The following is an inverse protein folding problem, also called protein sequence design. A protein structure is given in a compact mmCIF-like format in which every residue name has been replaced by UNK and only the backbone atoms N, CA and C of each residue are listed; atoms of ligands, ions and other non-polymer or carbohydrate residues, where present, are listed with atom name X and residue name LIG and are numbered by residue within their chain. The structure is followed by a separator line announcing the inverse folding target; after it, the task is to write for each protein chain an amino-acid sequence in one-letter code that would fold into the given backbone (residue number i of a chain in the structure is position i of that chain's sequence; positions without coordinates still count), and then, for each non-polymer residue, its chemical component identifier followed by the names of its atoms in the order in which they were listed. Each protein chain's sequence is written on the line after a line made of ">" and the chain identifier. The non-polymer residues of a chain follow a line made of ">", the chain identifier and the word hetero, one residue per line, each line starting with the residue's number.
data_IF_129047083828
#
_entry.id   IF_129047083828
#
_cell.length_a   1.000
_cell.length_b   1.000
_cell.length_c   1.000
_cell.angle_alpha   90.00
_cell.angle_beta   90.00
_cell.angle_gamma   90.00
#
_symmetry.space_group_name_H-M   'P 1'
#
loop_
_entity.id
_entity.type
_entity.pdbx_description
1 polymer ?
#
# COMPACT_ATOMS: atom_id res chain seq x y z
N UNK A 1 -2.53 -29.86 44.18
CA UNK A 1 -3.49 -28.42 43.35
C UNK A 1 -2.77 -27.97 42.03
N UNK A 2 -3.38 -29.07 40.77
CA UNK A 2 -3.33 -29.19 39.51
C UNK A 2 -2.17 -27.80 39.04
N UNK A 3 -1.50 -28.24 38.52
CA UNK A 3 -0.94 -27.26 37.71
C UNK A 3 -1.24 -27.40 36.04
N UNK A 4 -2.11 -27.25 35.43
CA UNK A 4 -2.66 -27.31 34.13
C UNK A 4 -2.19 -26.24 33.07
N UNK A 5 -2.13 -26.65 31.76
CA UNK A 5 -1.68 -26.06 30.38
C UNK A 5 -1.97 -24.41 30.25
N UNK A 6 -1.12 -23.15 31.04
CA UNK A 6 -1.20 -21.77 30.57
C UNK A 6 -0.46 -20.78 29.84
N UNK A 7 0.58 -21.71 29.12
CA UNK A 7 1.34 -21.33 28.53
C UNK A 7 0.96 -21.26 27.07
N UNK A 8 0.45 -22.71 26.12
CA UNK A 8 0.82 -22.61 24.91
C UNK A 8 -0.60 -22.18 24.27
N UNK A 9 -1.95 -22.35 24.95
CA UNK A 9 -2.75 -21.28 24.40
C UNK A 9 -2.75 -19.74 24.14
N UNK A 10 -1.40 -19.25 25.12
CA UNK A 10 -1.51 -18.08 25.33
C UNK A 10 -0.73 -17.35 23.71
N UNK A 11 0.18 -18.46 23.85
CA UNK A 11 1.18 -17.97 22.69
C UNK A 11 0.69 -18.19 21.16
N UNK A 12 -0.02 -19.12 21.23
CA UNK A 12 -1.08 -19.69 20.07
C UNK A 12 -1.96 -17.64 19.74
N UNK A 13 -2.69 -17.70 20.54
CA UNK A 13 -3.53 -16.86 20.52
C UNK A 13 -2.84 -15.63 20.00
N UNK A 14 -1.16 -15.20 20.60
CA UNK A 14 -0.49 -14.19 20.68
C UNK A 14 0.03 -13.97 19.12
N UNK A 15 0.17 -15.46 18.23
CA UNK A 15 0.67 -15.82 16.95
C UNK A 15 -0.39 -15.12 15.77
N UNK A 16 -1.92 -15.65 16.00
CA UNK A 16 -2.80 -15.85 15.38
C UNK A 16 -2.94 -14.34 15.76
N UNK A 17 -3.46 -13.43 16.25
CA UNK A 17 -3.55 -12.29 16.50
C UNK A 17 -2.14 -11.06 15.48
N UNK A 18 -1.12 -11.50 15.58
CA UNK A 18 0.30 -10.94 14.80
C UNK A 18 -0.11 -11.20 13.53
N UNK A 19 -0.28 -12.42 13.10
CA UNK A 19 -0.72 -12.90 11.56
C UNK A 19 -1.99 -11.41 11.25
N UNK A 20 -3.30 -11.53 11.64
CA UNK A 20 -4.41 -10.96 10.94
C UNK A 20 -4.35 -9.28 11.41
N UNK A 21 -2.44 -8.74 12.36
CA UNK A 21 -2.54 -7.21 11.44
C UNK A 21 -2.13 -6.44 10.33
N UNK A 22 -1.50 -7.66 9.71
CA UNK A 22 -0.82 -6.95 7.94
C UNK A 22 -1.58 -7.81 7.14
N UNK A 23 -1.96 -5.97 6.18
CA UNK A 23 -2.55 -6.42 4.76
C UNK A 23 -1.77 -6.49 3.73
N UNK A 24 -0.04 -6.69 3.74
CA UNK A 24 0.35 -6.91 2.99
C UNK A 24 0.89 -8.08 2.82
N UNK A 25 0.90 -9.14 1.65
CA UNK A 25 1.37 -10.60 1.84
C UNK A 25 2.38 -10.31 2.05
N UNK A 26 3.48 -10.18 1.65
CA UNK A 26 5.06 -10.00 2.26
C UNK A 26 5.41 -10.18 3.63
N UNK A 27 4.41 -8.79 4.54
CA UNK A 27 4.43 -8.55 6.08
C UNK A 27 3.59 -10.10 6.70
N UNK A 28 2.43 -10.36 6.13
CA UNK A 28 2.06 -11.69 6.45
C UNK A 28 3.22 -12.70 6.75
N UNK A 29 3.65 -12.93 5.16
CA UNK A 29 4.14 -14.61 5.34
C UNK A 29 5.40 -14.07 6.45
N UNK A 30 6.34 -13.12 6.64
CA UNK A 30 7.35 -13.02 7.50
C UNK A 30 6.53 -13.40 8.97
N UNK A 31 5.26 -12.51 9.39
CA UNK A 31 5.05 -12.78 10.87
C UNK A 31 4.57 -13.82 10.80
N UNK A 32 4.19 -14.97 10.05
CA UNK A 32 3.76 -16.32 10.08
C UNK A 32 5.09 -17.12 10.48
N UNK A 33 6.07 -16.60 9.22
CA UNK A 33 7.66 -17.68 9.67
C UNK A 33 7.79 -17.38 10.83
N UNK A 34 8.10 -16.30 11.37
CA UNK A 34 8.64 -16.00 12.62
C UNK A 34 7.19 -16.48 14.10
N UNK A 35 6.06 -16.27 13.68
CA UNK A 35 5.89 -16.80 14.77
C UNK A 35 5.60 -18.55 14.87
N UNK A 36 5.59 -18.90 13.94
CA UNK A 36 5.73 -20.09 13.83
C UNK A 36 7.36 -20.96 14.39
N UNK A 37 8.20 -19.90 14.37
CA UNK A 37 9.44 -20.47 14.57
C UNK A 37 9.25 -20.11 15.92
N UNK A 38 9.22 -19.34 16.93
CA UNK A 38 9.07 -18.66 18.35
C UNK A 38 8.00 -19.69 18.93
N UNK A 39 6.86 -20.08 18.41
CA UNK A 39 5.71 -21.10 18.83
C UNK A 39 6.22 -22.34 19.33
N UNK A 40 6.96 -22.90 18.15
CA UNK A 40 7.28 -24.37 18.34
C UNK A 40 9.28 -24.35 18.57
N UNK A 41 9.38 -23.56 19.05
CA UNK A 41 11.24 -23.42 19.78
C UNK A 41 12.11 -23.87 18.36
N UNK A 42 11.85 -22.96 16.93
CA UNK A 42 12.94 -23.95 16.10
C UNK A 42 13.89 -22.96 15.65
N UNK A 43 14.95 -23.90 15.56
CA UNK A 43 15.88 -23.07 15.26
C UNK A 43 15.91 -21.84 13.64
N UNK A 44 15.24 -22.59 13.13
CA UNK A 44 15.20 -22.22 11.31
C UNK A 44 13.78 -22.60 11.27
N UNK A 45 12.70 -21.49 10.21
CA UNK A 45 11.36 -21.58 9.88
C UNK A 45 11.78 -20.75 8.22
N UNK A 46 10.93 -21.31 7.25
CA UNK A 46 10.86 -21.18 6.33
C UNK A 46 9.26 -21.17 5.62
N UNK A 47 8.67 -20.39 4.82
CA UNK A 47 7.50 -20.01 3.76
C UNK A 47 7.72 -20.18 2.63
N UNK A 48 7.41 -20.70 1.91
CA UNK A 48 7.36 -20.42 0.12
C UNK A 48 6.02 -20.32 -0.60
N UNK A 49 5.42 -19.45 -1.29
CA UNK A 49 4.67 -19.69 -1.68
C UNK A 49 4.77 -20.21 -3.49
N UNK A 50 4.12 -20.96 -3.73
CA UNK A 50 4.61 -21.75 -4.72
C UNK A 50 3.98 -20.64 -6.23
N UNK A 51 5.13 -20.56 -7.23
CA UNK A 51 4.65 -20.35 -8.67
C UNK A 51 3.96 -21.16 -9.54
N UNK A 52 3.67 -20.73 -10.80
CA UNK A 52 3.21 -21.74 -11.66
C UNK A 52 3.98 -22.00 -12.63
N UNK A 53 5.51 -22.45 -11.84
CA UNK A 53 6.28 -22.66 -12.95
C UNK A 53 7.12 -23.64 -12.54
N UNK A 54 6.67 -24.58 -10.97
CA UNK A 54 7.72 -25.44 -10.00
C UNK A 54 8.36 -24.71 -9.42
N UNK A 55 8.68 -23.41 -8.98
CA UNK A 55 9.42 -23.05 -8.51
C UNK A 55 8.74 -22.39 -6.94
N UNK A 56 9.02 -21.21 -6.52
CA UNK A 56 8.86 -20.24 -5.59
C UNK A 56 8.55 -18.91 -5.98
N UNK A 57 7.16 -18.03 -6.12
CA UNK A 57 6.95 -17.36 -5.82
C UNK A 57 7.89 -16.01 -5.46
N UNK A 58 7.16 -16.57 -3.82
CA UNK A 58 7.72 -15.50 -2.87
C UNK A 58 8.70 -16.63 -2.22
N UNK A 59 9.61 -16.63 -0.99
CA UNK A 59 9.78 -17.35 -0.06
C UNK A 59 10.72 -16.49 0.89
N UNK A 60 10.33 -16.53 2.44
CA UNK A 60 10.26 -15.95 3.59
C UNK A 60 11.07 -16.65 4.24
N UNK A 61 12.10 -16.51 5.18
CA UNK A 61 12.72 -17.44 6.49
C UNK A 61 13.14 -16.88 7.21
N UNK A 62 12.89 -17.51 8.30
CA UNK A 62 13.70 -16.83 9.86
C UNK A 62 14.67 -17.62 10.90
N UNK A 63 15.43 -17.18 11.11
CA UNK A 63 16.75 -17.51 11.80
C UNK A 63 18.00 -17.94 10.93
N UNK A 64 17.64 -17.10 9.96
CA UNK A 64 18.88 -17.37 8.61
C UNK A 64 19.73 -15.42 8.67
N UNK A 65 20.47 -15.36 8.95
CA UNK A 65 21.15 -14.12 9.01
C UNK A 65 20.86 -13.69 7.18
N UNK A 66 20.71 -12.14 6.94
CA UNK A 66 21.03 -11.91 5.52
C UNK A 66 21.60 -12.23 5.22
N UNK A 67 23.13 -12.00 5.72
CA UNK A 67 24.15 -12.54 4.57
C UNK A 67 24.26 -13.59 4.48
N UNK A 68 23.74 -14.72 5.42
CA UNK A 68 23.79 -15.89 4.99
C UNK A 68 22.95 -16.69 3.99
N UNK A 69 21.50 -15.92 3.71
CA UNK A 69 20.32 -15.91 2.67
C UNK A 69 20.66 -15.65 1.60
N UNK A 70 21.77 -13.90 1.50
CA UNK A 70 22.48 -13.88 0.26
C UNK A 70 23.69 -14.32 -0.24
N UNK A 71 24.48 -15.69 0.78
CA UNK A 71 25.15 -16.07 0.25
C UNK A 71 24.95 -17.81 -0.24
N UNK A 72 23.47 -18.03 0.24
CA UNK A 72 22.79 -19.39 -0.09
C UNK A 72 22.28 -19.36 -1.36
N UNK A 73 22.22 -18.28 -1.95
CA UNK A 73 21.91 -18.11 -3.87
C UNK A 73 20.64 -17.90 -4.25
N UNK A 74 19.90 -18.61 -5.13
CA UNK A 74 18.76 -18.42 -5.64
C UNK A 74 17.39 -19.59 -4.61
N UNK A 75 16.36 -18.99 -5.25
CA UNK A 75 15.26 -19.69 -4.30
C UNK A 75 15.17 -21.43 -4.67
N UNK A 76 14.72 -21.99 -3.45
CA UNK A 76 14.87 -23.74 -3.83
C UNK A 76 13.93 -23.85 -5.01
N UNK A 77 14.32 -24.67 -6.05
CA UNK A 77 13.13 -25.36 -6.72
C UNK A 77 12.47 -26.63 -6.78
N UNK A 78 11.08 -26.44 -6.88
CA UNK A 78 10.17 -28.10 -6.53
C UNK A 78 10.76 -29.07 -6.36
N UNK A 79 11.31 -29.35 -5.57
CA UNK A 79 12.50 -30.80 -6.11
C UNK A 79 12.62 -31.26 -4.02
N UNK A 80 13.06 -32.75 -4.28
CA UNK A 80 13.04 -33.38 -2.48
C UNK A 80 11.68 -33.09 -1.72
N UNK A 81 11.91 -33.00 -0.54
CA UNK A 81 10.84 -32.44 0.36
C UNK A 81 10.07 -31.46 0.11
N UNK A 82 10.42 -30.65 -0.28
CA UNK A 82 9.01 -29.22 -0.44
C UNK A 82 8.35 -29.50 -1.92
N UNK A 83 8.88 -29.85 -2.58
CA UNK A 83 8.39 -30.63 -3.52
C UNK A 83 7.08 -31.53 -3.05
N UNK A 84 7.05 -32.74 -2.67
CA UNK A 84 6.09 -33.50 -1.82
C UNK A 84 5.20 -32.51 -0.78
N UNK A 85 5.82 -31.69 -0.45
CA UNK A 85 4.81 -31.09 0.37
C UNK A 85 3.49 -30.08 -0.67
N UNK A 86 4.26 -29.61 -1.31
CA UNK A 86 3.21 -28.46 -2.37
C UNK A 86 2.59 -29.82 -3.14
N UNK A 87 2.91 -31.02 -3.67
CA UNK A 87 2.34 -32.35 -4.71
C UNK A 87 1.23 -32.82 -4.08
N UNK A 88 2.02 -33.80 -2.65
CA UNK A 88 1.25 -34.09 -2.11
C UNK A 88 0.33 -34.15 -0.98
N UNK A 89 0.93 -32.38 -0.51
CA UNK A 89 0.16 -32.13 0.17
C UNK A 89 0.10 -32.63 1.64
N UNK A 90 0.54 -33.42 2.25
CA UNK A 90 0.85 -34.18 3.54
C UNK A 90 1.83 -33.00 4.51
N UNK A 91 1.55 -33.81 5.58
CA UNK A 91 2.35 -33.35 6.90
C UNK A 91 3.85 -34.07 6.77
N UNK A 92 4.82 -33.77 6.73
CA UNK A 92 5.83 -33.96 6.71
C UNK A 92 6.84 -33.93 8.39
N UNK A 93 6.70 -35.13 9.00
CA UNK A 93 7.30 -34.92 10.15
C UNK A 93 8.86 -36.11 10.03
N UNK A 94 10.12 -35.97 9.64
CA UNK A 94 11.23 -36.02 9.96
C UNK A 94 12.16 -36.02 10.82
N UNK A 95 12.32 -37.27 11.46
CA UNK A 95 13.45 -37.45 12.77
C UNK A 95 15.45 -37.04 11.98
N UNK A 96 15.52 -36.75 10.83
CA UNK A 96 16.41 -36.46 9.97
C UNK A 96 15.82 -36.46 8.90
N UNK A 97 16.15 -35.05 8.08
CA UNK A 97 15.58 -34.64 6.68
C UNK A 97 16.73 -35.47 5.89
N UNK A 98 18.58 -35.76 6.60
CA UNK A 98 19.48 -36.16 5.69
C UNK A 98 19.40 -37.47 5.38
N UNK A 99 18.08 -38.11 6.04
CA UNK A 99 18.02 -39.59 5.81
C UNK A 99 17.02 -40.16 4.54
N UNK A 100 16.15 -38.60 4.28
CA UNK A 100 14.96 -38.80 3.55
C UNK A 100 15.65 -39.12 1.98
N UNK A 101 14.72 -40.68 1.53
CA UNK A 101 15.20 -41.13 -0.23
C UNK A 101 15.15 -39.18 -1.01
N UNK A 102 14.41 -38.92 -0.68
CA UNK A 102 14.19 -37.24 -1.23
C UNK A 102 15.05 -36.47 -1.14
N UNK A 103 15.96 -36.47 -0.31
CA UNK A 103 17.07 -35.59 0.15
C UNK A 103 18.30 -35.52 -0.89
N UNK A 104 18.41 -34.42 -1.29
CA UNK A 104 19.05 -33.82 -2.48
C UNK A 104 20.81 -33.55 -2.00
N UNK A 105 20.95 -32.78 -0.84
CA UNK A 105 22.22 -32.29 -0.19
C UNK A 105 21.61 -31.08 -0.12
N UNK A 106 22.66 -30.14 0.52
CA UNK A 106 22.30 -28.64 0.77
C UNK A 106 23.62 -27.79 -0.02
N UNK A 107 22.71 -26.59 -0.46
CA UNK A 107 23.29 -25.52 -1.08
C UNK A 107 24.91 -25.32 -0.09
N UNK A 108 26.35 -24.68 -0.46
CA UNK A 108 27.19 -25.12 0.22
C UNK A 108 27.10 -23.59 1.26
N UNK A 109 26.19 -22.81 1.43
CA UNK A 109 26.08 -21.99 2.13
C UNK A 109 24.74 -21.88 3.22
N UNK A 110 24.09 -23.30 2.58
CA UNK A 110 22.95 -23.35 3.72
C UNK A 110 23.49 -23.88 4.77
N UNK A 111 22.74 -23.46 5.74
CA UNK A 111 22.24 -24.10 7.48
C UNK A 111 21.98 -25.43 7.06
N UNK A 112 22.78 -26.43 7.66
CA UNK A 112 22.70 -27.88 8.00
C UNK A 112 21.24 -27.63 9.00
N UNK A 113 20.27 -28.66 8.89
CA UNK A 113 18.90 -28.94 9.47
C UNK A 113 19.31 -30.33 8.96
N UNK A 114 18.52 -30.58 10.48
CA UNK A 114 18.16 -32.17 10.98
C UNK A 114 17.22 -32.82 11.48
N UNK A 115 16.24 -32.70 12.38
CA UNK A 115 15.15 -33.00 12.63
C UNK A 115 13.75 -31.63 11.66
N UNK A 116 12.79 -31.84 10.86
CA UNK A 116 11.97 -30.84 10.14
C UNK A 116 10.69 -31.50 10.22
N UNK A 117 9.69 -30.37 10.30
CA UNK A 117 8.27 -30.72 10.36
C UNK A 117 8.13 -29.49 9.51
N UNK A 118 7.22 -30.06 8.47
CA UNK A 118 6.79 -29.22 7.40
C UNK A 118 5.02 -29.35 7.24
N UNK A 119 4.45 -28.73 6.66
CA UNK A 119 3.07 -28.58 6.19
C UNK A 119 2.65 -27.75 5.35
N UNK A 120 1.70 -28.53 3.84
CA UNK A 120 0.75 -27.32 3.52
C UNK A 120 0.65 -26.42 3.78
N UNK A 121 0.32 -24.71 3.33
CA UNK A 121 -0.86 -24.33 3.68
C UNK A 121 -2.01 -24.30 2.67
N UNK A 122 -3.37 -24.57 2.82
CA UNK A 122 -4.00 -24.63 1.85
C UNK A 122 -5.57 -23.50 2.27
N UNK A 123 -5.78 -23.20 1.00
CA UNK A 123 -7.25 -22.81 0.84
C UNK A 123 -8.31 -23.52 0.33
N UNK A 124 -8.67 -24.09 1.32
CA UNK A 124 -9.82 -25.60 0.35
C UNK A 124 -9.32 -26.35 -0.57
N UNK A 125 -9.05 -26.52 -1.51
CA UNK A 125 -8.05 -27.93 -2.18
C UNK A 125 -7.01 -27.37 -2.93
N UNK A 126 -6.93 -25.73 -2.75
CA UNK A 126 -5.24 -24.90 -3.37
C UNK A 126 -4.67 -25.47 -2.12
N UNK A 127 -3.22 -25.32 -2.73
CA UNK A 127 -1.80 -25.11 -1.81
C UNK A 127 -1.52 -23.71 -1.70
N UNK A 128 -2.00 -22.80 -1.17
CA UNK A 128 -1.31 -21.60 -1.76
C UNK A 128 -0.09 -21.18 -0.61
N UNK A 129 0.61 -22.52 0.26
CA UNK A 129 2.11 -22.04 0.47
C UNK A 129 2.53 -23.33 1.23
N UNK A 130 4.01 -23.56 1.50
CA UNK A 130 4.35 -24.73 2.05
C UNK A 130 4.83 -24.04 3.29
N UNK A 131 5.06 -24.48 4.43
CA UNK A 131 5.57 -23.62 6.19
C UNK A 131 6.52 -24.90 6.53
N UNK A 132 7.60 -24.54 6.83
CA UNK A 132 7.82 -25.81 7.57
C UNK A 132 9.50 -25.40 8.59
N UNK A 133 9.94 -26.18 9.66
CA UNK A 133 10.40 -25.73 10.72
C UNK A 133 11.48 -26.66 10.76
N UNK A 134 12.99 -26.39 11.63
CA UNK A 134 14.17 -27.35 11.44
C UNK A 134 14.69 -27.05 12.63
N UNK A 135 15.56 -27.99 13.64
CA UNK A 135 16.56 -28.32 13.98
C UNK A 135 15.34 -27.50 15.43
N UNK A 136 14.42 -28.40 16.17
CA UNK A 136 13.36 -28.32 17.41
C UNK A 136 15.15 -28.18 18.55
N UNK A 137 14.51 -26.50 19.00
CA UNK A 137 15.38 -26.24 20.13
C UNK A 137 15.05 -26.95 21.14
N UNK A 138 16.03 -27.95 22.21
CA UNK A 138 15.50 -28.80 23.53
C UNK A 138 15.85 -28.06 24.60
N UNK A 139 15.28 -27.31 25.36
CA UNK A 139 15.90 -26.96 27.07
C UNK A 139 16.93 -28.16 27.25
N UNK A 140 18.00 -27.78 27.46
CA UNK A 140 18.86 -28.28 28.60
C UNK A 140 18.18 -28.98 29.84
N UNK A 141 18.13 -30.07 29.81
CA UNK A 141 17.79 -30.54 31.10
C UNK A 141 18.63 -30.17 32.25
N UNK A 142 19.69 -30.03 32.12
CA UNK A 142 20.42 -29.81 33.27
C UNK A 142 21.87 -29.45 32.39
N UNK A 143 22.05 -28.49 31.20
CA UNK A 143 23.79 -28.77 30.70
C UNK A 143 24.63 -29.03 30.78
N UNK A 144 24.21 -30.38 30.64
CA UNK A 144 25.06 -31.36 30.16
C UNK A 144 25.23 -31.93 28.91
N UNK A 145 25.94 -32.16 27.53
CA UNK A 145 25.15 -32.38 26.40
C UNK A 145 24.85 -33.81 26.88
N UNK A 146 24.04 -34.27 26.23
CA UNK A 146 23.27 -35.54 26.43
C UNK A 146 23.36 -36.11 25.73
N UNK A 147 24.41 -37.48 25.40
CA UNK A 147 25.32 -38.33 24.39
C UNK A 147 23.23 -38.33 23.47
N UNK A 148 23.52 -37.83 22.54
CA UNK A 148 22.63 -37.88 21.96
C UNK A 148 21.51 -39.52 21.42
N UNK A 149 20.14 -39.89 21.38
CA UNK A 149 19.75 -40.60 20.38
C UNK A 149 19.77 -39.88 19.29
N UNK A 150 20.73 -40.29 18.38
CA UNK A 150 20.60 -39.44 16.79
C UNK A 150 19.63 -39.91 15.72
N UNK A 151 18.59 -40.62 16.26
CA UNK A 151 17.26 -40.96 16.00
C UNK A 151 15.80 -40.64 16.51
N UNK A 152 15.94 -39.63 17.45
CA UNK A 152 14.49 -39.06 17.59
C UNK A 152 14.40 -37.62 17.04
N UNK A 153 13.32 -37.55 16.54
CA UNK A 153 12.71 -36.43 15.93
C UNK A 153 12.47 -35.44 16.97
N UNK A 154 12.96 -34.30 17.05
CA UNK A 154 12.62 -33.63 18.31
C UNK A 154 11.15 -32.76 18.27
N UNK A 155 10.50 -32.54 17.03
CA UNK A 155 9.06 -32.49 16.54
C UNK A 155 8.26 -33.04 17.54
N UNK A 156 7.33 -33.18 18.34
CA UNK A 156 6.49 -33.70 18.52
C UNK A 156 5.23 -33.79 17.94
N UNK A 157 4.16 -34.56 18.21
CA UNK A 157 2.54 -34.96 17.76
C UNK A 157 1.87 -33.29 17.94
N UNK A 158 2.46 -32.89 19.29
CA UNK A 158 1.64 -31.55 19.72
C UNK A 158 2.20 -30.33 19.05
N UNK A 159 3.39 -30.48 18.77
CA UNK A 159 4.29 -29.54 17.64
C UNK A 159 3.70 -29.77 16.26
N UNK A 160 3.23 -30.90 15.65
CA UNK A 160 2.15 -31.01 14.12
C UNK A 160 0.86 -30.53 14.26
N UNK A 161 0.30 -30.74 15.47
CA UNK A 161 -1.12 -29.98 15.83
C UNK A 161 -1.09 -28.77 15.62
N UNK A 162 -0.03 -28.04 16.62
CA UNK A 162 -0.03 -26.83 16.52
C UNK A 162 0.39 -25.62 15.17
N UNK A 163 1.00 -26.55 14.82
CA UNK A 163 1.66 -26.17 13.29
C UNK A 163 0.44 -26.29 12.56
N UNK A 164 -0.18 -27.34 12.60
CA UNK A 164 -1.73 -27.58 11.41
C UNK A 164 -2.45 -26.17 11.74
N UNK A 165 -2.59 -25.89 13.23
CA UNK A 165 -3.53 -24.64 13.78
C UNK A 165 -3.19 -23.76 12.80
N UNK A 166 -1.71 -23.02 13.22
CA UNK A 166 -1.23 -21.95 13.15
C UNK A 166 -1.06 -21.81 11.18
N UNK A 167 -1.00 -22.75 10.28
CA UNK A 167 -1.08 -23.43 9.06
C UNK A 167 -2.91 -22.80 8.56
N UNK A 168 -3.60 -23.14 9.26
CA UNK A 168 -5.07 -23.31 8.58
C UNK A 168 -5.40 -21.23 9.19
N UNK A 169 -4.52 -20.46 10.02
CA UNK A 169 -4.82 -19.04 10.15
C UNK A 169 -3.71 -18.70 9.39
N UNK A 170 -2.63 -19.07 8.71
CA UNK A 170 -1.49 -18.46 8.17
C UNK A 170 -2.52 -18.85 6.50
N UNK A 171 -3.48 -19.43 6.19
CA UNK A 171 -4.22 -19.63 5.03
C UNK A 171 -5.27 -18.31 5.01
N UNK A 172 -6.18 -18.29 5.95
CA UNK A 172 -7.11 -17.07 6.02
C UNK A 172 -5.92 -15.74 5.99
N UNK A 173 -4.93 -15.40 6.55
CA UNK A 173 -4.84 -14.26 6.85
C UNK A 173 -3.99 -14.26 5.35
N UNK A 174 -3.19 -15.16 4.41
CA UNK A 174 -2.96 -15.11 3.28
C UNK A 174 -4.02 -14.51 2.37
N UNK A 175 -5.29 -15.31 2.24
CA UNK A 175 -6.32 -15.02 1.25
C UNK A 175 -6.70 -13.98 1.35
N UNK A 176 -6.78 -13.20 2.60
CA UNK A 176 -7.16 -12.13 3.21
C UNK A 176 -6.69 -11.02 2.91
N UNK A 177 -5.29 -10.63 2.76
CA UNK A 177 -4.23 -10.21 2.21
C UNK A 177 -4.13 -9.80 0.81
N UNK A 178 -4.44 -10.93 0.30
CA UNK A 178 -4.37 -11.02 -0.97
C UNK A 178 -5.50 -10.59 -1.85
N UNK A 179 -6.62 -10.14 -0.98
CA UNK A 179 -7.79 -10.01 -1.38
C UNK A 179 -8.18 -8.62 -1.45
N UNK A 180 -7.24 -8.01 0.26
CA UNK A 180 -7.11 -6.81 -0.26
C UNK A 180 -6.16 -6.10 -1.38
N UNK A 181 -5.22 -6.78 -1.47
CA UNK A 181 -3.87 -5.61 -2.31
C UNK A 181 -4.71 -6.37 -3.53
N UNK A 182 -5.47 -7.29 -4.21
CA UNK A 182 -6.65 -7.08 -5.43
C UNK A 182 -7.93 -5.82 -5.34
N UNK A 183 -8.24 -5.89 -4.31
CA UNK A 183 -9.52 -4.53 -4.14
C UNK A 183 -8.63 -3.74 -4.85
N UNK A 184 -7.01 -3.25 -3.95
CA UNK A 184 -7.05 -2.21 -4.01
C UNK A 184 -6.38 -1.34 -5.47
N UNK A 185 -5.49 -2.84 -6.05
CA UNK A 185 -5.74 -2.51 -7.71
C UNK A 185 -7.04 -2.06 -8.23
N UNK A 186 -7.95 -2.99 -8.21
CA UNK A 186 -8.91 -2.79 -8.85
C UNK A 186 -9.36 -0.99 -8.41
N UNK A 187 -9.72 -0.72 -7.42
CA UNK A 187 -10.13 0.36 -6.93
C UNK A 187 -8.74 1.69 -7.85
N UNK A 188 -7.43 1.37 -7.69
CA UNK A 188 -7.02 1.80 -8.46
C UNK A 188 -7.31 2.13 -9.93
N UNK A 189 -7.32 1.11 -10.71
CA UNK A 189 -7.53 0.98 -11.63
C UNK A 189 -8.71 1.21 -12.42
N UNK A 190 -10.17 0.99 -11.42
CA UNK A 190 -11.19 2.33 -11.64
C UNK A 190 -11.11 3.41 -11.55
N UNK A 191 -10.46 4.14 -10.60
CA UNK A 191 -9.81 5.34 -10.46
C UNK A 191 -9.01 5.89 -11.99
N UNK A 192 -7.83 5.13 -11.91
CA UNK A 192 -7.68 5.93 -13.83
C UNK A 192 -8.31 5.77 -14.91
N UNK A 193 -9.63 4.59 -14.61
CA UNK A 193 -10.24 4.67 -15.74
C UNK A 193 -11.17 5.70 -16.03
N UNK A 194 -11.76 6.18 -14.82
CA UNK A 194 -12.57 7.30 -14.40
C UNK A 194 -12.09 8.63 -14.75
N UNK A 195 -10.83 8.95 -14.33
CA UNK A 195 -9.95 10.25 -14.62
C UNK A 195 -9.32 9.53 -16.20
N UNK A 196 -9.12 8.96 -16.94
CA UNK A 196 -9.13 8.80 -18.35
C UNK A 196 -10.30 9.53 -19.20
N UNK A 197 -11.63 9.09 -18.62
CA UNK A 197 -12.34 9.50 -19.73
C UNK A 197 -13.03 10.91 -19.02
N UNK A 198 -13.17 11.12 -17.96
CA UNK A 198 -13.08 12.59 -17.43
C UNK A 198 -11.95 13.67 -18.48
N UNK A 199 -10.86 13.33 -18.59
CA UNK A 199 -9.67 13.96 -19.43
C UNK A 199 -9.83 13.95 -20.72
N UNK A 200 -11.11 12.80 -21.92
CA UNK A 200 -10.98 12.96 -22.35
C UNK A 200 -12.15 13.25 -22.75
N UNK A 201 -12.81 14.12 -22.09
CA UNK A 201 -14.45 14.55 -22.48
C UNK A 201 -14.16 16.15 -22.29
N UNK A 202 -13.01 16.30 -21.83
CA UNK A 202 -12.96 17.47 -20.81
C UNK A 202 -11.88 18.56 -22.32
N UNK A 203 -11.36 17.45 -22.77
CA UNK A 203 -10.18 18.00 -23.83
C UNK A 203 -10.24 18.16 -25.11
N UNK A 204 -11.76 17.22 -25.70
CA UNK A 204 -12.27 17.06 -26.62
C UNK A 204 -13.50 18.23 -26.56
N UNK A 205 -14.57 18.55 -25.64
CA UNK A 205 -15.17 19.76 -25.62
C UNK A 205 -13.71 21.02 -26.10
N UNK A 206 -13.07 21.32 -25.21
CA UNK A 206 -11.51 22.21 -25.76
C UNK A 206 -11.15 22.02 -27.21
N UNK A 207 -10.66 21.62 -27.56
CA UNK A 207 -10.52 21.53 -28.90
C UNK A 207 -11.20 21.12 -30.01
N UNK A 208 -12.63 21.31 -29.65
CA UNK A 208 -13.84 21.62 -30.74
C UNK A 208 -13.98 22.48 -30.61
N UNK A 209 -14.46 23.72 -29.18
CA UNK A 209 -14.76 24.51 -29.42
C UNK A 209 -13.40 25.77 -30.30
N UNK A 210 -12.27 25.45 -29.83
CA UNK A 210 -10.87 25.59 -30.65
C UNK A 210 -10.94 25.52 -32.48
N UNK A 211 -11.61 24.42 -32.60
CA UNK A 211 -11.67 24.39 -34.07
C UNK A 211 -12.81 24.94 -34.79
N UNK A 212 -14.01 25.64 -33.75
CA UNK A 212 -15.07 26.79 -34.24
C UNK A 212 -14.49 27.66 -34.16
N UNK A 213 -13.70 28.17 -33.38
CA UNK A 213 -13.13 30.01 -33.22
C UNK A 213 -11.93 29.65 -34.23
N UNK A 214 -11.26 28.69 -34.52
CA UNK A 214 -10.17 28.99 -35.77
C UNK A 214 -10.45 29.25 -37.10
N UNK A 215 -12.14 28.35 -37.62
CA UNK A 215 -12.86 28.28 -38.32
C UNK A 215 -13.34 29.47 -38.88
N UNK A 216 -14.29 30.80 -37.82
CA UNK A 216 -14.85 31.53 -37.73
C UNK A 216 -13.50 32.70 -38.41
N UNK A 217 -12.33 33.04 -37.63
CA UNK A 217 -11.19 33.49 -37.61
C UNK A 217 -11.03 33.53 -39.32
N UNK A 218 -11.25 32.05 -39.67
CA UNK A 218 -10.21 31.94 -41.27
C UNK A 218 -11.69 32.63 -42.05
N UNK A 219 -12.85 32.43 -42.08
CA UNK A 219 -13.67 32.94 -42.96
C UNK A 219 -13.95 34.43 -42.69
N UNK A 220 -13.42 34.87 -41.64
CA UNK A 220 -13.52 36.70 -41.13
C UNK A 220 -12.11 37.28 -42.16
N UNK A 221 -10.91 36.68 -42.38
CA UNK A 221 -9.87 36.95 -43.00
C UNK A 221 -9.73 38.34 -43.79
N UNK A 222 -10.52 37.87 -44.89
CA UNK A 222 -10.42 38.84 -45.86
C UNK A 222 -11.75 39.79 -45.91
N UNK A 223 -12.50 39.73 -45.12
CA UNK A 223 -13.41 40.18 -45.02
C UNK A 223 -13.98 41.48 -43.71
N UNK A 224 -13.19 41.26 -42.31
CA UNK A 224 -12.97 42.00 -41.31
C UNK A 224 -11.94 41.24 -40.79
N UNK A 225 -10.93 42.16 -40.83
CA UNK A 225 -9.79 41.61 -40.76
C UNK A 225 -9.53 41.92 -38.81
N UNK A 226 -10.28 42.82 -38.38
CA UNK A 226 -10.33 43.23 -37.18
C UNK A 226 -11.25 42.63 -36.01
N UNK A 227 -12.41 41.40 -36.71
CA UNK A 227 -12.99 40.64 -36.16
C UNK A 227 -12.24 39.60 -36.13
N UNK A 228 -11.89 39.33 -37.08
CA UNK A 228 -10.33 38.09 -37.54
C UNK A 228 -9.55 37.87 -36.61
N UNK A 229 -8.63 39.18 -35.96
CA UNK A 229 -7.97 39.21 -35.01
C UNK A 229 -8.11 38.76 -33.59
N UNK A 230 -9.58 39.25 -33.03
CA UNK A 230 -10.24 38.88 -31.95
C UNK A 230 -10.57 37.23 -31.78
N UNK A 231 -11.22 36.82 -32.84
CA UNK A 231 -11.30 35.33 -33.35
C UNK A 231 -10.06 34.77 -32.97
N UNK A 232 -8.69 35.24 -33.26
CA UNK A 232 -7.43 34.58 -33.11
C UNK A 232 -6.72 34.72 -32.04
N UNK A 233 -7.67 36.19 -31.60
CA UNK A 233 -6.71 35.72 -29.75
C UNK A 233 -7.93 34.84 -29.04
N UNK A 234 -8.62 34.92 -29.10
CA UNK A 234 -9.90 33.93 -28.66
C UNK A 234 -9.05 32.23 -28.40
N UNK A 235 -8.88 32.20 -29.86
CA UNK A 235 -8.32 30.26 -30.13
C UNK A 235 -6.63 30.63 -28.85
N UNK A 236 -6.33 31.68 -29.08
CA UNK A 236 -4.99 31.69 -27.85
C UNK A 236 -5.40 31.10 -26.68
N UNK A 237 -6.18 31.72 -26.03
CA UNK A 237 -6.67 32.23 -24.68
C UNK A 237 -7.19 30.58 -24.47
N UNK A 238 -8.08 30.02 -25.34
CA UNK A 238 -8.58 28.79 -25.54
C UNK A 238 -7.66 27.84 -25.33
N UNK A 239 -6.48 28.10 -26.20
CA UNK A 239 -5.03 26.91 -26.41
C UNK A 239 -4.44 26.68 -24.71
N UNK A 240 -4.64 28.16 -24.22
CA UNK A 240 -3.80 28.03 -23.27
C UNK A 240 -4.54 27.50 -21.81
N UNK A 241 -6.19 28.16 -21.77
CA UNK A 241 -6.29 26.85 -20.97
C UNK A 241 -6.76 25.78 -21.08
N UNK A 242 -6.99 25.34 -22.64
CA UNK A 242 -7.02 23.50 -22.44
C UNK A 242 -5.12 23.45 -21.96
N UNK A 243 -4.66 23.47 -22.38
CA UNK A 243 -3.11 23.45 -22.07
C UNK A 243 -2.70 23.49 -20.28
N UNK A 244 -3.47 24.33 -19.81
CA UNK A 244 -3.40 24.36 -18.24
C UNK A 244 -4.39 23.15 -17.37
N UNK A 245 -5.44 23.17 -18.31
CA UNK A 245 -6.56 21.84 -17.70
C UNK A 245 -5.63 20.79 -17.68
N UNK A 246 -4.86 20.34 -18.79
CA UNK A 246 -4.34 18.66 -19.12
C UNK A 246 -3.18 18.30 -18.28
N UNK A 247 -2.59 19.68 -17.88
CA UNK A 247 -1.42 20.02 -17.10
C UNK A 247 -1.63 19.82 -15.37
N UNK A 248 -2.70 19.82 -15.14
CA UNK A 248 -3.57 19.96 -13.95
C UNK A 248 -4.03 18.94 -14.00
N UNK A 249 -4.80 17.87 -14.35
CA UNK A 249 -4.98 17.00 -14.74
C UNK A 249 -3.82 15.94 -14.94
N UNK A 250 -3.03 15.96 -15.57
CA UNK A 250 -1.72 15.08 -15.66
C UNK A 250 -1.54 14.50 -14.21
N UNK A 251 -1.06 16.04 -13.22
CA UNK A 251 -0.22 16.06 -11.90
C UNK A 251 -1.20 15.57 -10.96
N UNK A 252 -2.57 15.12 -11.32
CA UNK A 252 -3.63 14.48 -10.33
C UNK A 252 -3.03 12.79 -10.51
N UNK A 253 -2.52 12.34 -11.60
CA UNK A 253 -2.49 11.09 -12.20
C UNK A 253 -1.76 10.37 -11.15
N UNK A 254 -0.76 10.99 -10.42
CA UNK A 254 0.24 10.16 -9.28
C UNK A 254 0.14 10.49 -7.81
N UNK A 255 -0.49 8.78 -7.62
CA UNK A 255 -0.45 7.89 -6.36
C UNK A 255 0.54 7.43 -6.36
N UNK A 256 1.47 6.59 -7.31
CA UNK A 256 2.36 6.07 -7.04
C UNK A 256 4.12 6.65 -6.15
N UNK A 257 4.08 7.85 -6.14
CA UNK A 257 5.24 8.41 -5.84
C UNK A 257 4.87 8.02 -3.63
N UNK A 258 3.74 8.73 -3.69
CA UNK A 258 3.35 8.20 -2.03
C UNK A 258 3.72 7.47 -1.59
N UNK A 259 3.59 6.00 -2.03
CA UNK A 259 4.73 4.59 -1.52
C UNK A 259 5.71 4.40 -1.26
N UNK A 260 6.43 5.08 -2.09
CA UNK A 260 8.11 5.10 -2.35
C UNK A 260 9.20 6.60 -1.54
N UNK A 261 8.30 7.87 -1.59
CA UNK A 261 8.58 8.75 -1.00
C UNK A 261 7.97 9.81 0.34
N UNK A 262 6.96 8.85 -0.01
CA UNK A 262 6.22 9.85 1.60
C UNK A 262 5.52 10.93 1.25
N UNK A 263 4.31 11.47 2.00
CA UNK A 263 3.67 11.68 2.30
C UNK A 263 3.72 14.06 1.79
N UNK A 264 4.68 14.24 2.71
CA UNK A 264 5.83 15.15 2.60
C UNK A 264 6.45 15.70 1.44
N UNK A 265 7.27 14.70 0.65
CA UNK A 265 7.80 14.51 -0.40
C UNK A 265 7.11 14.82 -1.74
N UNK A 266 6.09 14.05 -1.83
CA UNK A 266 4.98 14.32 -2.65
C UNK A 266 4.66 15.32 -2.84
N UNK A 267 3.67 15.79 -1.64
CA UNK A 267 3.12 17.18 -1.82
C UNK A 267 4.25 18.05 -2.10
N UNK A 268 5.21 18.06 -1.78
CA UNK A 268 6.09 19.35 -2.34
C UNK A 268 6.57 19.47 -3.31
N UNK A 269 6.90 18.15 -3.91
CA UNK A 269 7.32 17.76 -5.90
C UNK A 269 6.11 18.50 -6.50
N UNK A 270 4.60 18.12 -6.07
CA UNK A 270 3.28 18.37 -6.00
C UNK A 270 3.19 19.95 -6.60
N UNK A 271 3.19 20.95 -5.41
CA UNK A 271 3.51 21.93 -5.30
C UNK A 271 4.44 23.27 -6.13
N UNK A 272 5.57 22.61 -6.14
CA UNK A 272 6.90 22.83 -6.88
C UNK A 272 6.42 23.22 -8.35
N UNK A 273 5.48 21.74 -8.53
CA UNK A 273 4.82 22.19 -10.00
C UNK A 273 3.79 22.79 -10.29
N UNK A 274 2.57 23.03 -9.67
CA UNK A 274 1.55 24.17 -9.81
C UNK A 274 2.43 25.19 -9.55
N UNK A 275 3.24 25.56 -8.75
CA UNK A 275 4.05 27.08 -8.31
C UNK A 275 4.38 27.09 -9.62
N UNK A 276 4.77 26.28 -10.51
CA UNK A 276 5.72 26.89 -11.61
C UNK A 276 4.39 26.97 -13.42
N UNK A 277 3.42 26.34 -12.91
CA UNK A 277 2.36 26.22 -13.99
C UNK A 277 1.08 27.14 -13.76
N UNK A 278 1.26 27.53 -12.76
CA UNK A 278 0.35 28.90 -12.67
C UNK A 278 1.08 30.08 -12.21
N UNK A 279 0.19 31.41 -12.21
CA UNK A 279 0.25 32.97 -12.12
C UNK A 279 0.24 33.18 -10.47
N UNK A 280 -0.20 32.69 -9.61
CA UNK A 280 -0.14 32.67 -8.15
C UNK A 280 0.82 31.83 -7.85
N UNK A 281 1.38 32.34 -7.05
CA UNK A 281 2.35 32.15 -6.00
C UNK A 281 2.01 30.84 -5.16
N UNK A 282 2.34 29.70 -5.20
CA UNK A 282 2.07 28.07 -4.53
C UNK A 282 3.43 28.13 -3.50
N UNK A 283 2.94 28.05 -2.27
CA UNK A 283 4.14 27.64 -0.93
C UNK A 283 3.52 25.92 -0.26
N UNK A 284 4.87 25.97 0.42
CA UNK A 284 4.37 24.58 0.90
C UNK A 284 5.65 24.53 2.02
N UNK A 285 5.32 24.33 3.34
CA UNK A 285 5.72 23.97 4.55
C UNK A 285 5.34 22.57 4.98
N UNK A 286 5.99 21.68 5.46
CA UNK A 286 5.89 20.81 5.78
C UNK A 286 7.13 19.95 6.88
N UNK A 287 7.04 20.00 7.90
CA UNK A 287 7.84 19.17 8.83
C UNK A 287 7.52 18.38 9.87
N UNK A 288 8.31 17.33 10.00
CA UNK A 288 7.84 16.54 11.05
C UNK A 288 6.41 15.36 11.25
N UNK A 289 6.19 15.17 9.95
CA UNK A 289 4.92 14.18 10.20
C UNK A 289 5.54 13.29 10.16
N UNK A 290 5.30 11.95 11.62
CA UNK A 290 5.72 10.55 11.43
C UNK A 290 4.86 9.92 10.43
N UNK A 291 5.07 8.83 10.02
CA UNK A 291 4.64 7.75 9.02
C UNK A 291 2.93 8.09 9.75
N UNK A 292 1.51 8.39 9.21
CA UNK A 292 0.34 7.93 9.12
C UNK A 292 0.42 6.57 8.39
N UNK A 293 -0.91 6.34 8.90
CA UNK A 293 -2.07 4.85 7.82
C UNK A 293 -1.62 5.03 6.67
N UNK A 294 -1.76 4.12 6.05
CA UNK A 294 -1.39 4.72 4.13
C UNK A 294 -2.72 5.03 3.63
N UNK A 295 -3.82 4.67 4.19
CA UNK A 295 -5.48 5.50 4.04
C UNK A 295 -5.26 7.19 4.52
N UNK A 296 -4.34 7.45 5.33
CA UNK A 296 -4.55 8.54 5.88
C UNK A 296 -3.28 9.48 5.20
N UNK A 297 -2.18 9.15 4.60
CA UNK A 297 -1.75 9.74 3.76
C UNK A 297 -2.79 10.08 2.17
N UNK A 298 -3.07 9.32 1.97
CA UNK A 298 -3.80 8.89 0.92
C UNK A 298 -5.18 10.26 0.93
N UNK A 299 -5.56 10.06 2.22
CA UNK A 299 -6.44 10.97 2.34
C UNK A 299 -6.29 12.50 2.75
N UNK A 300 -4.95 12.82 3.06
CA UNK A 300 -4.57 14.06 2.95
C UNK A 300 -4.24 14.13 1.40
N UNK A 301 -3.14 13.42 0.92
CA UNK A 301 -2.48 14.12 -0.30
C UNK A 301 -3.81 14.33 -1.23
N UNK A 302 -5.58 13.44 -1.50
CA UNK A 302 -6.35 14.03 -2.27
C UNK A 302 -7.23 15.02 -1.76
N UNK A 303 -7.00 15.58 -0.19
CA UNK A 303 -7.60 16.37 0.07
C UNK A 303 -7.16 17.95 -0.14
N UNK A 304 -5.48 17.55 -0.26
CA UNK A 304 -4.21 18.92 -0.73
C UNK A 304 -4.76 19.37 -2.18
N UNK A 305 -4.91 18.11 -2.93
CA UNK A 305 -5.23 18.17 -4.69
C UNK A 305 -6.71 18.75 -5.32
N UNK A 306 -7.55 18.19 -4.17
CA UNK A 306 -8.96 19.01 -4.55
C UNK A 306 -9.05 20.59 -4.38
N UNK A 307 -8.48 20.41 -2.44
CA UNK A 307 -8.28 22.22 -2.41
C UNK A 307 -7.65 22.88 -3.22
N UNK A 308 -6.31 22.50 -3.50
CA UNK A 308 -5.32 23.20 -4.84
C UNK A 308 -6.03 23.46 -5.94
N UNK A 309 -6.49 22.53 -6.65
CA UNK A 309 -7.38 23.17 -7.84
C UNK A 309 -8.85 24.01 -7.67
N UNK A 310 -9.39 23.60 -6.19
CA UNK A 310 -10.65 24.90 -6.41
C UNK A 310 -9.70 26.25 -6.00
N UNK A 311 -8.28 26.23 -5.31
CA UNK A 311 -8.04 27.58 -5.63
C UNK A 311 -7.54 27.94 -6.53
N UNK A 312 -6.62 27.61 -7.48
CA UNK A 312 -5.80 27.78 -8.25
C UNK A 312 -7.03 28.45 -9.80
N UNK A 313 -8.64 27.24 -9.72
CA UNK A 313 -9.15 27.31 -10.79
C UNK A 313 -10.32 27.98 -10.33
N UNK A 314 -10.83 28.53 -8.84
CA UNK A 314 -12.03 28.89 -9.03
C UNK A 314 -12.00 30.29 -7.98
N UNK A 315 -10.81 30.47 -7.30
CA UNK A 315 -10.51 31.98 -6.49
C UNK A 315 -10.35 32.95 -6.31
N UNK A 316 -9.82 32.73 -7.83
CA UNK A 316 -8.94 33.96 -8.34
C UNK A 316 -7.55 34.39 -7.55
N UNK A 317 -7.11 33.90 -6.83
CA UNK A 317 -6.06 33.77 -5.75
C UNK A 317 -4.17 34.47 -6.33
N UNK A 318 -3.82 34.96 -5.72
CA UNK A 318 -2.56 35.84 -6.31
C UNK A 318 -1.93 35.04 -5.51
N UNK A 319 -2.05 34.16 -4.23
CA UNK A 319 -1.23 33.52 -3.49
C UNK A 319 -1.84 32.18 -2.88
N UNK A 320 -1.55 31.33 -2.43
CA UNK A 320 -2.17 29.70 -1.96
C UNK A 320 -0.58 28.78 -1.02
N UNK A 321 -1.20 29.20 0.27
CA UNK A 321 -0.29 28.28 0.98
C UNK A 321 -0.70 27.35 1.72
N UNK A 322 0.01 26.27 1.50
CA UNK A 322 0.06 24.56 1.93
C UNK A 322 1.01 24.33 3.38
N UNK A 323 0.37 23.91 4.58
CA UNK A 323 0.84 23.93 5.05
C UNK A 323 0.49 22.32 5.81
N UNK A 324 1.67 21.14 6.05
CA UNK A 324 1.30 19.84 6.75
C UNK A 324 2.23 19.98 8.39
N UNK A 325 1.30 19.61 9.60
CA UNK A 325 2.34 20.16 10.85
C UNK A 325 1.55 18.89 11.63
N UNK A 326 2.47 18.47 12.28
CA UNK A 326 2.30 17.04 13.15
C UNK A 326 1.59 17.63 13.92
N UNK A 327 0.03 16.87 14.55
CA UNK A 327 -0.72 17.09 15.68
C UNK A 327 -0.90 15.40 16.45
N UNK A 328 -0.36 15.43 17.44
CA UNK A 328 0.15 14.26 17.91
C UNK A 328 0.75 13.14 17.79
N UNK A 329 -0.14 11.83 17.29
CA UNK A 329 0.15 10.50 16.58
C UNK A 329 0.15 10.99 14.84
N UNK A 330 -0.95 11.94 14.98
CA UNK A 330 -1.92 12.54 13.59
C UNK A 330 -1.12 13.65 12.74
N UNK A 331 -1.67 14.30 11.98
CA UNK A 331 -1.68 15.10 11.44
C UNK A 331 -2.62 16.19 10.88
N UNK A 332 -2.49 17.33 10.71
CA UNK A 332 -3.24 18.64 9.87
C UNK A 332 -2.42 19.15 9.13
N UNK A 333 -3.54 19.09 7.78
CA UNK A 333 -3.39 19.48 6.59
C UNK A 333 -4.07 21.05 6.95
N UNK A 334 -3.27 22.17 5.88
CA UNK A 334 -4.07 23.37 6.02
C UNK A 334 -3.95 24.11 4.43
N UNK A 335 -4.75 24.10 3.53
CA UNK A 335 -4.46 25.06 2.76
C UNK A 335 -5.62 26.19 2.48
N UNK A 336 -4.63 27.13 2.14
CA UNK A 336 -5.30 28.78 2.60
C UNK A 336 -5.09 29.67 1.04
N UNK A 337 -5.81 30.10 0.69
CA UNK A 337 -6.06 30.96 -0.44
C UNK A 337 -6.40 32.32 0.12
N UNK A 338 -5.52 33.28 -0.85
CA UNK A 338 -6.38 34.80 -0.39
C UNK A 338 -7.42 35.63 -2.30
N UNK A 339 -8.06 34.73 -2.39
CA UNK A 339 -9.00 34.51 -3.51
C UNK A 339 -10.36 35.07 -2.82
N UNK A 340 -11.15 34.97 -3.90
CA UNK A 340 -12.31 35.76 -3.81
C UNK A 340 -13.74 34.76 -2.65
N UNK A 341 -13.14 34.17 -2.34
CA UNK A 341 -14.01 33.00 -1.20
C UNK A 341 -15.44 33.06 -1.71
N UNK A 342 -16.18 32.25 -0.59
CA UNK A 342 -17.45 31.77 -0.93
C UNK A 342 -18.21 32.27 0.67
N UNK A 343 -19.65 32.00 -0.09
CA UNK A 343 -20.40 31.75 1.42
C UNK A 343 -20.42 29.81 1.76
N UNK A 344 -20.21 28.98 2.51
CA UNK A 344 -20.27 27.69 2.85
C UNK A 344 -21.89 27.42 3.24
N UNK A 345 -22.70 28.47 3.33
CA UNK A 345 -24.01 27.75 3.77
C UNK A 345 -24.72 28.31 2.22
N UNK A 346 -24.83 28.66 1.05
CA UNK A 346 -25.27 29.01 -0.24
C UNK A 346 -24.70 27.84 -0.99
N UNK A 347 -23.25 27.49 -1.15
CA UNK A 347 -22.95 26.54 -1.89
C UNK A 347 -23.15 25.28 -1.49
N UNK A 348 -23.68 24.57 -0.08
CA UNK A 348 -24.39 23.42 0.44
C UNK A 348 -25.84 23.06 0.02
N UNK A 349 -26.60 24.49 -0.39
CA UNK A 349 -28.43 24.46 -0.93
C UNK A 349 -27.90 24.66 -2.37
N UNK A 350 -27.01 24.67 -3.11
CA UNK A 350 -27.05 24.72 -4.90
C UNK A 350 -26.45 23.50 -5.41
N UNK A 351 -26.20 22.31 -4.78
CA UNK A 351 -25.78 21.11 -5.33
C UNK A 351 -24.63 21.30 -6.17
N UNK A 352 -23.98 22.53 -6.04
CA UNK A 352 -22.43 22.65 -7.13
C UNK A 352 -21.42 22.56 -6.10
N UNK A 353 -21.32 21.39 -5.58
CA UNK A 353 -20.26 21.14 -4.30
C UNK A 353 -19.95 19.83 -4.05
N UNK A 354 -19.99 19.03 -5.47
CA UNK A 354 -18.82 17.75 -5.40
C UNK A 354 -17.60 17.88 -4.62
N UNK A 355 -16.77 18.39 -4.90
CA UNK A 355 -15.46 18.70 -4.56
C UNK A 355 -15.47 18.63 -2.72
N UNK A 356 -16.12 19.42 -2.37
CA UNK A 356 -16.26 19.72 -0.46
C UNK A 356 -17.12 18.53 0.12
N UNK A 357 -18.12 18.06 -0.57
CA UNK A 357 -17.98 16.34 -0.29
C UNK A 357 -17.01 15.26 -0.46
N UNK A 358 -16.92 15.14 -1.36
CA UNK A 358 -15.62 14.28 -1.72
C UNK A 358 -14.50 14.24 -0.58
N UNK A 359 -14.11 15.90 -0.32
CA UNK A 359 -13.24 15.79 0.81
C UNK A 359 -13.61 15.81 2.29
N UNK A 360 -15.14 16.05 2.39
CA UNK A 360 -15.57 15.59 3.74
C UNK A 360 -16.01 13.93 3.79
N UNK A 361 -16.51 13.02 2.79
CA UNK A 361 -16.19 11.58 3.15
C UNK A 361 -15.02 11.19 3.23
N UNK A 362 -14.22 11.05 2.62
CA UNK A 362 -12.79 10.77 2.78
C UNK A 362 -12.00 11.36 4.12
N UNK A 363 -12.26 12.89 4.30
CA UNK A 363 -11.52 13.04 5.85
C UNK A 363 -12.88 11.81 6.93
N UNK A 364 -14.07 11.69 6.71
CA UNK A 364 -14.24 10.89 7.68
C UNK A 364 -14.01 9.45 7.47
N UNK A 365 -14.34 9.04 6.17
CA UNK A 365 -13.65 7.49 5.87
C UNK A 365 -12.25 7.01 6.58
N UNK A 366 -11.28 8.12 7.16
CA UNK A 366 -10.22 8.03 7.84
C UNK A 366 -10.00 8.46 9.76
N UNK A 367 -11.40 8.44 9.95
CA UNK A 367 -11.68 9.29 11.11
C UNK A 367 -10.64 10.55 11.35
N UNK A 368 -10.65 10.97 10.09
CA UNK A 368 -10.43 12.43 10.59
C UNK A 368 -11.74 13.26 10.32
N UNK A 369 -11.35 14.69 10.51
CA UNK A 369 -12.08 15.76 10.51
C UNK A 369 -11.79 16.85 9.62
N UNK A 370 -12.80 17.50 8.58
CA UNK A 370 -12.92 18.62 7.54
C UNK A 370 -13.63 19.87 8.00
N UNK A 371 -12.71 21.18 7.92
CA UNK A 371 -13.30 21.83 8.59
C UNK A 371 -13.02 23.03 7.49
N UNK A 372 -14.04 24.14 7.15
CA UNK A 372 -14.14 24.70 5.71
C UNK A 372 -14.49 26.26 6.43
N UNK A 373 -13.42 27.01 6.21
CA UNK A 373 -13.49 28.51 6.34
C UNK A 373 -13.32 29.57 5.33
N UNK A 374 -14.52 30.02 4.80
CA UNK A 374 -14.47 30.78 3.61
C UNK A 374 -15.81 31.92 3.95
N UNK A 375 -15.46 33.18 3.37
CA UNK A 375 -16.27 34.81 3.58
C UNK A 375 -16.01 34.79 1.90
N UNK A 376 -17.08 35.79 1.31
CA UNK A 376 -16.54 36.54 -0.11
C UNK A 376 -15.73 37.60 0.76
N UNK A 377 -14.67 37.88 -0.59
CA UNK A 377 -14.11 38.56 -0.64
C UNK A 377 -12.38 38.30 0.48
N UNK A 378 -12.33 36.93 1.06
CA UNK A 378 -11.55 36.73 2.63
C UNK A 378 -10.99 35.53 1.96
N UNK A 379 -11.15 34.93 0.80
CA UNK A 379 -9.92 33.70 0.96
C UNK A 379 -10.71 32.60 1.41
N UNK A 380 -10.12 31.29 1.52
CA UNK A 380 -10.91 30.01 1.74
C UNK A 380 -9.91 29.50 2.70
N UNK A 381 -10.05 29.32 3.67
CA UNK A 381 -9.38 27.52 4.51
C UNK A 381 -9.70 26.61 4.41
N UNK A 382 -8.72 25.25 4.20
CA UNK A 382 -9.62 24.03 4.11
C UNK A 382 -8.58 23.44 4.86
N UNK A 383 -9.13 22.80 5.84
CA UNK A 383 -8.18 22.33 7.29
C UNK A 383 -8.56 20.79 7.33
N UNK A 384 -7.56 20.17 7.16
CA UNK A 384 -8.15 18.30 7.66
C UNK A 384 -6.93 18.02 8.44
N UNK A 385 -7.96 17.50 9.79
CA UNK A 385 -7.31 17.27 10.50
C UNK A 385 -7.38 15.36 10.69
N UNK A 386 -6.39 14.35 10.77
CA UNK A 386 -6.47 12.90 10.85
C UNK A 386 -5.45 12.47 12.11
N UNK A 387 -6.23 11.50 12.60
CA UNK A 387 -5.67 11.07 14.36
C UNK A 387 -4.30 10.63 14.09
N UNK A 388 -3.59 9.51 13.60
CA UNK A 388 -2.68 8.78 13.03
C UNK A 388 -3.37 7.50 13.54
N UNK A 389 -2.43 7.08 14.12
CA UNK A 389 -2.07 5.18 14.27
C UNK A 389 -1.97 5.33 15.67
#
# INVERSE_FOLDING_TARGET
>A
MSQGPRSGLAAVSSALLAMSRHLEVRDVLKTIVASARELLDAQYAALGVPDDHGGFAQFVVDGVSDAQWKAIGPLPRQHGILAAMLQEARLERLADVRKDPRFEGWPSAHPEMSDFLGLPIRDGEEVIGALFLANKLRPDEDGLPSPEPEDRCGFTEEDAELLGILAQHAAIALTNARLYERSRELTIAEERSRLAHELHDAVSQKLFSLRLTAQAAAALVDRDPSRAKGELQQVAALAAEAADELRAAVVELRPAALDEDGLVATLRTHIQVLDRAHTARVTFLGHGVRALPASQEEAVLRVAQEALHNALRHSGAGHVDVTVDRRGSGAVLRVSDDGSGFDPKTVRRAGRHLGLVSMRDRASGVGGTLTVESAPGKGTTIELEVPGG
#
